data_IF_974556171157
#
_entry.id   IF_974556171157
#
_cell.length_a   1.000
_cell.length_b   1.000
_cell.length_c   1.000
_cell.angle_alpha   90.00
_cell.angle_beta   90.00
_cell.angle_gamma   90.00
#
_symmetry.space_group_name_H-M   'P 1'
#
loop_
_entity.id
_entity.type
_entity.pdbx_description
1 polymer ?
#
# COMPACT_ATOMS: atom_id res chain seq x y z
N UNK A 1 35.12 -48.30 49.70
CA UNK A 1 35.27 -46.97 49.01
C UNK A 1 34.90 -46.74 47.20
N UNK A 2 34.61 -46.14 46.83
CA UNK A 2 33.78 -45.81 46.01
C UNK A 2 34.08 -45.68 44.32
N UNK A 3 32.98 -45.98 43.44
CA UNK A 3 32.91 -45.51 41.87
C UNK A 3 32.19 -46.35 40.92
N UNK A 4 30.82 -45.64 40.84
CA UNK A 4 30.64 -44.51 39.78
C UNK A 4 29.49 -45.48 38.55
N UNK A 5 28.32 -44.70 37.88
CA UNK A 5 28.12 -44.90 36.77
C UNK A 5 27.78 -46.28 35.85
N UNK A 6 26.23 -45.75 35.83
CA UNK A 6 25.78 -46.67 34.71
C UNK A 6 23.60 -46.14 34.30
N UNK A 7 23.77 -45.15 34.64
CA UNK A 7 22.43 -44.56 34.32
C UNK A 7 22.04 -44.78 32.74
N UNK A 8 20.55 -45.31 32.60
CA UNK A 8 20.85 -45.53 31.07
C UNK A 8 19.88 -44.24 30.54
N UNK A 9 19.95 -43.84 29.27
CA UNK A 9 19.02 -42.33 28.81
C UNK A 9 17.82 -42.68 29.33
N UNK A 10 17.31 -41.62 30.02
CA UNK A 10 16.06 -40.72 30.79
C UNK A 10 15.24 -41.11 29.51
N UNK A 11 13.69 -41.18 29.47
CA UNK A 11 12.80 -40.82 28.31
C UNK A 11 12.74 -39.39 28.16
N UNK A 12 12.81 -38.99 26.52
CA UNK A 12 12.66 -37.55 25.94
C UNK A 12 11.58 -37.42 26.79
N UNK A 13 11.35 -35.85 27.20
CA UNK A 13 9.82 -35.06 27.49
C UNK A 13 9.06 -35.56 26.48
N UNK A 14 7.67 -36.03 26.31
CA UNK A 14 6.72 -35.63 25.53
C UNK A 14 6.40 -34.32 25.35
N UNK A 15 6.90 -33.67 24.66
CA UNK A 15 6.22 -32.20 24.13
C UNK A 15 4.49 -32.42 24.24
N UNK A 16 4.77 -31.59 25.28
CA UNK A 16 2.41 -31.25 25.08
C UNK A 16 2.75 -30.25 24.21
N UNK A 17 1.03 -30.64 22.99
CA UNK A 17 1.13 -29.43 22.27
C UNK A 17 0.53 -28.34 22.50
N UNK A 18 0.67 -27.82 23.81
CA UNK A 18 0.28 -26.33 24.16
C UNK A 18 1.66 -25.47 24.25
N UNK A 19 2.55 -25.19 23.67
CA UNK A 19 3.48 -24.61 23.35
C UNK A 19 4.03 -24.26 21.95
N UNK A 20 3.35 -24.46 20.96
CA UNK A 20 3.37 -23.71 19.42
C UNK A 20 3.50 -22.49 19.67
N UNK A 21 4.81 -21.98 19.32
CA UNK A 21 4.48 -20.45 18.76
C UNK A 21 3.18 -20.01 17.88
N UNK A 22 2.18 -18.90 17.98
CA UNK A 22 1.64 -18.04 17.27
C UNK A 22 2.26 -18.32 16.11
N UNK A 23 2.15 -18.14 14.71
CA UNK A 23 2.76 -18.15 13.12
C UNK A 23 3.77 -17.11 13.15
N UNK A 24 5.01 -17.40 12.88
CA UNK A 24 5.74 -15.90 12.48
C UNK A 24 7.50 -16.13 13.21
N UNK A 25 7.35 -16.67 14.63
CA UNK A 25 8.79 -16.89 15.39
C UNK A 25 9.69 -17.39 14.93
N UNK A 26 10.97 -16.76 14.75
CA UNK A 26 12.25 -17.80 14.59
C UNK A 26 12.82 -17.74 16.03
N UNK A 27 13.72 -19.15 16.66
CA UNK A 27 14.37 -19.22 17.63
C UNK A 27 15.73 -18.52 17.28
N UNK A 28 16.16 -18.20 18.33
CA UNK A 28 17.58 -17.50 18.17
C UNK A 28 18.51 -18.94 18.79
N UNK A 29 20.05 -18.86 18.77
CA UNK A 29 20.46 -19.53 19.38
C UNK A 29 20.89 -19.38 21.12
N UNK A 30 20.22 -18.61 21.42
CA UNK A 30 19.84 -18.19 22.88
C UNK A 30 19.01 -18.97 23.27
N UNK A 31 17.77 -19.31 22.72
CA UNK A 31 16.27 -20.24 23.04
C UNK A 31 15.57 -18.53 23.31
N UNK A 32 15.99 -17.88 22.73
CA UNK A 32 14.81 -16.39 22.88
C UNK A 32 14.18 -16.60 21.28
N UNK A 33 12.99 -16.45 21.62
CA UNK A 33 11.76 -16.25 20.82
C UNK A 33 11.77 -14.65 20.09
N UNK A 34 12.29 -14.31 19.02
CA UNK A 34 12.46 -13.10 18.27
C UNK A 34 11.58 -12.83 17.67
N UNK A 35 10.40 -12.10 18.25
CA UNK A 35 9.43 -11.22 17.15
C UNK A 35 9.89 -11.00 16.18
N UNK A 36 9.77 -11.12 14.96
CA UNK A 36 9.41 -11.19 13.12
C UNK A 36 9.50 -9.79 13.20
N UNK A 37 9.01 -8.73 14.24
CA UNK A 37 8.95 -7.65 14.13
C UNK A 37 9.99 -6.53 14.50
N UNK A 38 11.32 -6.83 14.08
CA UNK A 38 12.58 -6.09 14.42
C UNK A 38 12.14 -4.86 13.29
N UNK A 39 11.29 -3.94 13.21
CA UNK A 39 10.62 -2.93 12.82
C UNK A 39 11.35 -2.65 11.27
N UNK A 40 10.64 -3.57 10.47
CA UNK A 40 10.61 -3.69 9.20
C UNK A 40 9.34 -2.20 9.45
N UNK A 41 9.13 -0.63 9.38
CA UNK A 41 8.62 0.25 9.30
C UNK A 41 7.01 -0.37 8.47
N UNK A 42 6.00 -0.88 9.58
CA UNK A 42 4.89 -1.35 8.17
C UNK A 42 4.47 -0.07 7.03
N UNK A 43 4.35 -0.35 6.19
CA UNK A 43 4.08 1.03 4.90
C UNK A 43 3.10 1.56 5.59
N UNK A 44 2.73 3.04 5.82
CA UNK A 44 1.93 3.89 6.15
C UNK A 44 0.21 3.49 4.77
N UNK A 45 -0.40 2.87 4.78
CA UNK A 45 -1.51 2.97 4.22
C UNK A 45 -2.70 3.69 4.31
N UNK A 46 -3.18 3.57 3.25
CA UNK A 46 -4.64 5.09 3.27
C UNK A 46 -5.46 4.16 2.08
N UNK A 47 -7.02 3.77 2.33
CA UNK A 47 -7.93 3.16 2.27
C UNK A 47 -8.83 4.23 2.19
N UNK A 48 -9.78 4.46 1.07
CA UNK A 48 -10.95 4.93 0.77
C UNK A 48 -11.98 4.71 -0.10
N UNK A 49 -13.22 4.90 0.15
CA UNK A 49 -14.23 4.16 -0.76
C UNK A 49 -15.30 5.11 -0.74
N UNK A 50 -15.57 5.60 -1.93
CA UNK A 50 -16.52 6.54 -2.72
C UNK A 50 -17.48 5.91 -3.64
N UNK A 51 -18.90 6.14 -3.59
CA UNK A 51 -19.98 6.18 -4.55
C UNK A 51 -19.78 6.88 -5.94
N UNK A 52 -19.69 6.68 -7.13
CA UNK A 52 -20.18 7.20 -8.43
C UNK A 52 -21.44 6.61 -9.02
N UNK A 53 -22.13 7.69 -9.82
CA UNK A 53 -23.05 7.85 -10.18
C UNK A 53 -22.90 7.32 -11.92
N UNK A 54 -22.65 6.39 -11.93
CA UNK A 54 -21.78 6.13 -13.45
C UNK A 54 -21.64 4.35 -13.52
N UNK A 55 -22.53 3.75 -14.33
CA UNK A 55 -22.09 2.30 -14.85
C UNK A 55 -20.58 1.58 -14.73
N UNK A 56 -20.11 0.86 -14.44
CA UNK A 56 -19.55 -0.25 -13.82
C UNK A 56 -17.67 0.19 -14.90
N UNK A 57 -18.80 0.13 -16.57
CA UNK A 57 -17.76 0.23 -17.51
C UNK A 57 -17.27 1.41 -18.06
N UNK A 58 -18.23 2.48 -17.63
CA UNK A 58 -17.60 3.99 -17.99
C UNK A 58 -16.69 3.92 -16.85
N UNK A 59 -16.62 3.63 -15.26
CA UNK A 59 -15.56 3.29 -14.42
C UNK A 59 -14.71 2.98 -14.40
N UNK A 60 -14.35 2.11 -14.54
CA UNK A 60 -13.33 1.29 -15.33
C UNK A 60 -12.59 1.63 -16.85
N UNK A 61 -13.20 2.01 -17.60
CA UNK A 61 -12.83 2.92 -18.31
C UNK A 61 -11.89 3.69 -18.27
N UNK A 62 -12.28 4.71 -17.25
CA UNK A 62 -11.65 6.22 -16.91
C UNK A 62 -10.62 5.60 -15.42
N UNK A 63 -10.89 4.53 -14.80
CA UNK A 63 -9.85 4.33 -13.88
C UNK A 63 -8.81 3.90 -14.34
N UNK A 64 -8.84 2.97 -15.31
CA UNK A 64 -7.85 2.01 -16.16
C UNK A 64 -7.24 2.97 -16.93
N UNK A 65 -7.29 3.91 -17.61
CA UNK A 65 -6.10 4.72 -18.09
C UNK A 65 -5.55 5.93 -17.11
N UNK A 66 -4.50 5.51 -17.53
CA UNK A 66 -3.37 6.55 -16.74
C UNK A 66 -3.51 8.10 -17.11
N UNK A 67 -3.87 8.32 -18.26
CA UNK A 67 -3.93 9.85 -18.30
C UNK A 67 -5.26 10.33 -18.22
N UNK A 68 -6.41 9.38 -17.70
CA UNK A 68 -7.66 9.92 -17.45
C UNK A 68 -7.36 10.58 -16.07
N UNK A 69 -6.53 8.83 -15.04
CA UNK A 69 -6.83 9.36 -13.67
C UNK A 69 -5.86 10.55 -13.12
N UNK A 70 -4.93 10.49 -13.45
CA UNK A 70 -3.85 11.47 -13.23
C UNK A 70 -4.28 12.59 -13.32
N UNK A 71 -5.27 13.70 -14.05
CA UNK A 71 -6.18 14.53 -14.30
C UNK A 71 -6.85 14.63 -12.88
N UNK A 72 -7.25 13.79 -12.15
CA UNK A 72 -8.02 13.69 -10.82
C UNK A 72 -7.00 13.60 -10.09
N UNK A 73 -5.76 12.89 -10.05
CA UNK A 73 -4.48 13.13 -8.84
C UNK A 73 -4.13 14.22 -8.33
N UNK A 74 -4.30 15.21 -6.99
CA UNK A 74 -3.96 16.17 -6.63
C UNK A 74 -2.64 16.67 -6.68
N UNK A 75 -1.85 17.59 -7.25
CA UNK A 75 -0.26 18.16 -7.41
C UNK A 75 0.48 17.39 -8.40
N UNK A 76 -0.42 16.92 -9.19
CA UNK A 76 0.06 16.12 -10.85
C UNK A 76 0.22 17.11 -11.69
N UNK A 77 1.55 17.66 -12.15
CA UNK A 77 1.98 18.96 -13.26
C UNK A 77 2.13 17.67 -14.35
N UNK A 78 2.69 16.82 -14.38
CA UNK A 78 2.99 16.40 -16.12
C UNK A 78 2.93 15.08 -15.83
N UNK A 79 2.52 14.00 -16.41
CA UNK A 79 1.94 12.41 -16.76
C UNK A 79 2.76 12.72 -18.29
N UNK A 80 3.60 11.27 -18.29
CA UNK A 80 4.49 10.97 -19.33
C UNK A 80 4.17 9.46 -19.78
N UNK A 81 3.29 9.29 -20.96
CA UNK A 81 3.13 7.48 -20.47
C UNK A 81 4.33 6.93 -21.82
N UNK A 82 5.30 6.18 -20.71
CA UNK A 82 6.20 5.59 -21.58
C UNK A 82 6.21 4.30 -22.95
N UNK A 83 4.91 3.38 -22.14
CA UNK A 83 5.07 2.19 -22.92
C UNK A 83 3.51 1.77 -22.23
N UNK A 84 3.00 0.27 -22.47
CA UNK A 84 1.74 -0.32 -21.99
C UNK A 84 1.52 0.24 -20.49
N UNK A 85 2.48 -0.05 -19.78
CA UNK A 85 2.49 -0.62 -18.34
C UNK A 85 3.34 0.51 -17.50
N UNK A 86 4.02 1.09 -17.95
CA UNK A 86 4.99 2.45 -17.16
C UNK A 86 4.21 3.96 -17.60
N UNK A 87 4.73 4.49 -16.81
CA UNK A 87 4.40 6.20 -16.95
C UNK A 87 5.15 6.74 -15.73
N UNK A 88 5.82 8.06 -16.26
CA UNK A 88 6.33 8.95 -15.75
C UNK A 88 5.93 9.96 -14.81
N UNK A 89 5.45 10.52 -13.43
CA UNK A 89 4.60 11.84 -13.05
C UNK A 89 5.64 12.70 -12.40
N UNK A 90 5.36 13.72 -12.47
CA UNK A 90 6.12 14.66 -12.38
C UNK A 90 5.17 15.33 -11.07
N UNK A 91 5.25 15.25 -9.76
CA UNK A 91 4.59 15.48 -8.87
C UNK A 91 4.65 16.69 -7.50
N UNK A 92 4.09 17.70 -7.46
CA UNK A 92 4.42 18.60 -6.50
C UNK A 92 3.82 18.11 -5.07
N UNK A 93 4.05 18.04 -4.02
CA UNK A 93 3.63 17.70 -2.82
C UNK A 93 3.79 19.16 -1.98
N UNK A 94 3.06 19.79 -1.28
CA UNK A 94 2.90 20.63 -0.47
C UNK A 94 2.50 20.13 0.84
N UNK A 95 4.05 20.40 2.13
CA UNK A 95 3.76 19.43 2.99
C UNK A 95 3.96 20.55 4.11
N UNK A 96 3.23 21.58 4.80
CA UNK A 96 3.35 22.82 5.35
C UNK A 96 4.60 23.93 4.79
N UNK A 97 5.07 24.34 5.31
CA UNK A 97 6.30 25.72 4.26
C UNK A 97 6.88 24.65 3.30
N UNK A 98 7.14 23.53 3.22
CA UNK A 98 8.15 22.83 1.81
C UNK A 98 7.11 22.45 0.61
N UNK A 99 7.86 22.63 -0.56
CA UNK A 99 7.24 22.70 -1.68
C UNK A 99 8.19 21.22 -2.25
N UNK A 100 8.04 20.09 -2.27
CA UNK A 100 8.78 19.74 -3.04
C UNK A 100 8.01 18.80 -4.43
N UNK A 101 8.59 18.84 -5.63
CA UNK A 101 8.54 18.56 -7.07
C UNK A 101 9.12 16.85 -6.61
N UNK A 102 8.38 15.67 -6.89
CA UNK A 102 8.42 14.28 -6.99
C UNK A 102 8.65 13.78 -8.67
N UNK A 103 9.34 12.95 -8.89
CA UNK A 103 9.45 12.19 -10.19
C UNK A 103 8.91 10.79 -9.62
N UNK A 104 7.79 10.54 -10.23
CA UNK A 104 7.92 8.71 -9.83
C UNK A 104 7.75 8.05 -10.74
N UNK A 105 7.90 6.56 -11.04
CA UNK A 105 8.05 6.59 -11.89
C UNK A 105 6.99 5.22 -11.53
N UNK A 106 5.86 5.22 -12.48
CA UNK A 106 4.66 3.89 -11.59
C UNK A 106 4.57 2.78 -12.95
N UNK A 107 4.33 1.26 -12.64
CA UNK A 107 4.20 0.15 -13.74
C UNK A 107 2.59 -0.72 -12.98
N UNK A 108 2.09 -0.19 -14.04
CA UNK A 108 0.60 -1.38 -13.75
C UNK A 108 1.07 -2.33 -13.33
N UNK A 109 0.32 -3.24 -12.39
CA UNK A 109 0.77 -4.36 -11.76
C UNK A 109 -0.04 -5.75 -11.95
N UNK A 110 -1.53 -5.16 -12.25
CA UNK A 110 -2.85 -5.44 -12.77
C UNK A 110 -3.66 -5.02 -13.18
N UNK A 111 -4.14 -5.42 -13.79
CA UNK A 111 -6.22 -5.01 -14.52
C UNK A 111 -6.99 -6.28 -14.79
N UNK A 112 -7.99 -6.11 -13.57
CA UNK A 112 -8.88 -7.26 -13.96
C UNK A 112 -10.25 -6.45 -14.07
N UNK A 113 -10.40 -6.60 -15.51
CA UNK A 113 -11.33 -5.94 -16.51
C UNK A 113 -12.82 -5.59 -15.53
N UNK A 114 -13.54 -4.65 -14.88
CA UNK A 114 -14.71 -4.54 -14.31
C UNK A 114 -14.26 -4.34 -12.66
N UNK A 115 -13.41 -4.66 -12.22
CA UNK A 115 -13.19 -5.16 -10.79
C UNK A 115 -11.59 -4.86 -9.85
N UNK A 116 -10.77 -4.63 -11.00
CA UNK A 116 -9.19 -4.48 -9.88
C UNK A 116 -8.10 -4.04 -10.78
N UNK A 117 -7.60 -3.27 -10.35
CA UNK A 117 -6.32 -2.23 -10.53
C UNK A 117 -5.55 -2.36 -9.84
N UNK A 118 -3.97 -2.66 -10.08
CA UNK A 118 -3.02 -2.79 -9.25
C UNK A 118 -1.98 -1.87 -9.77
N UNK A 119 -0.89 -0.93 -8.81
CA UNK A 119 -0.24 -0.53 -8.86
C UNK A 119 1.41 -0.43 -8.42
N UNK A 120 2.30 -0.52 -8.85
CA UNK A 120 3.94 0.15 -7.93
C UNK A 120 4.13 1.52 -8.20
N UNK A 121 4.54 2.37 -7.47
CA UNK A 121 5.56 3.46 -7.73
C UNK A 121 6.91 3.40 -7.24
N UNK A 122 7.79 3.95 -7.57
CA UNK A 122 9.22 4.39 -6.95
C UNK A 122 9.26 5.98 -7.08
N UNK A 123 10.07 6.50 -6.65
CA UNK A 123 11.25 7.68 -6.64
C UNK A 123 12.02 7.62 -5.87
N UNK A 124 13.22 8.45 -5.60
CA UNK A 124 14.53 8.17 -5.11
C UNK A 124 14.63 7.37 -3.95
N UNK A 125 13.40 8.43 -2.83
CA UNK A 125 13.69 7.67 -1.42
C UNK A 125 12.03 7.62 -1.27
N UNK A 126 11.14 6.82 -1.92
CA UNK A 126 9.65 6.61 -1.77
C UNK A 126 9.68 5.46 -2.97
N UNK A 127 9.07 4.64 -2.28
CA UNK A 127 7.66 3.85 -3.25
C UNK A 127 6.80 3.15 -2.21
N UNK A 128 5.82 3.45 -3.28
CA UNK A 128 4.85 2.74 -2.99
C UNK A 128 3.71 1.85 -3.93
N UNK A 129 2.56 1.61 -3.51
CA UNK A 129 1.80 0.40 -4.32
C UNK A 129 0.06 1.33 -4.31
N UNK A 130 -0.62 1.00 -5.17
CA UNK A 130 -1.97 1.41 -5.19
C UNK A 130 -2.65 0.29 -5.49
N UNK A 131 -4.24 0.10 -5.24
CA UNK A 131 -5.32 -0.87 -5.59
C UNK A 131 -6.80 0.04 -5.74
N UNK A 132 -7.10 -0.88 -6.96
CA UNK A 132 -8.24 0.09 -7.46
C UNK A 132 -9.47 -1.14 -6.85
N UNK A 133 -10.62 -1.45 -6.45
CA UNK A 133 -11.53 -2.32 -6.16
C UNK A 133 -12.84 -1.63 -6.61
N UNK A 134 -14.06 -2.08 -7.76
CA UNK A 134 -14.82 -1.67 -8.23
C UNK A 134 -16.39 -2.67 -7.86
N UNK A 135 -17.13 -2.13 -7.45
CA UNK A 135 -18.33 -3.19 -7.29
C UNK A 135 -19.11 -2.42 -7.76
N UNK A 136 -20.41 -3.15 -8.31
CA UNK A 136 -21.81 -2.66 -8.34
C UNK A 136 -22.61 -2.54 -7.47
N UNK A 137 -23.59 -1.04 -7.34
CA UNK A 137 -24.19 -0.70 -6.78
C UNK A 137 -25.98 -0.61 -7.22
N UNK A 138 -26.76 -0.60 -6.08
CA UNK A 138 -28.04 -0.32 -7.29
C UNK A 138 -28.50 1.28 -7.76
N UNK A 139 -27.51 2.49 -7.73
CA UNK A 139 -27.33 3.31 -8.47
C UNK A 139 -25.84 3.90 -9.31
N UNK A 140 -25.50 3.05 -9.27
CA UNK A 140 -23.62 3.57 -9.48
C UNK A 140 -22.51 2.14 -9.31
N UNK A 141 -21.65 2.83 -9.04
CA UNK A 141 -20.32 2.51 -9.05
C UNK A 141 -19.68 2.30 -7.59
N UNK A 142 -19.33 1.64 -6.42
CA UNK A 142 -18.24 1.31 -5.51
C UNK A 142 -17.03 1.52 -6.08
N UNK A 143 -16.23 2.59 -5.23
CA UNK A 143 -15.00 2.73 -5.73
C UNK A 143 -14.26 2.96 -4.31
N UNK A 144 -13.09 1.79 -4.36
CA UNK A 144 -12.59 1.28 -3.27
C UNK A 144 -10.88 1.84 -3.85
N UNK A 145 -10.28 2.82 -3.09
CA UNK A 145 -8.83 2.84 -3.61
C UNK A 145 -7.97 2.75 -2.19
N UNK A 146 -6.82 2.26 -2.55
CA UNK A 146 -6.18 1.61 -1.52
C UNK A 146 -4.90 2.31 -1.93
N UNK A 147 -3.64 2.92 -1.09
CA UNK A 147 -2.95 3.21 -1.74
C UNK A 147 -1.33 3.19 0.08
N UNK A 148 -0.29 2.46 -0.36
CA UNK A 148 0.43 2.14 0.92
C UNK A 148 1.88 2.97 0.37
N UNK A 149 2.71 3.72 1.43
CA UNK A 149 3.56 4.39 0.61
C UNK A 149 4.52 4.42 2.06
N UNK A 150 6.06 3.92 1.33
CA UNK A 150 7.11 3.46 1.69
C UNK A 150 8.11 4.92 1.64
N UNK A 151 8.12 5.89 2.74
CA UNK A 151 9.31 6.71 2.22
C UNK A 151 10.66 6.63 3.48
N UNK A 152 11.76 7.23 2.84
CA UNK A 152 13.15 6.69 3.77
C UNK A 152 14.01 8.07 4.25
N UNK A 153 14.67 7.29 4.82
CA UNK A 153 15.59 9.10 5.23
C UNK A 153 14.44 9.79 6.15
N UNK A 154 15.04 11.50 5.42
CA UNK A 154 14.67 12.55 6.56
C UNK A 154 12.91 12.41 6.31
N UNK A 155 12.28 12.23 4.63
CA UNK A 155 11.60 11.81 4.51
C UNK A 155 10.55 11.46 5.11
N UNK A 156 10.54 10.27 5.72
CA UNK A 156 9.79 9.30 6.15
C UNK A 156 9.12 9.85 7.34
N UNK A 157 9.98 10.84 7.98
CA UNK A 157 8.97 11.74 9.05
C UNK A 157 7.89 12.41 8.65
N UNK A 158 7.96 12.95 7.72
CA UNK A 158 7.30 13.91 7.31
C UNK A 158 6.06 13.60 6.24
N UNK A 159 6.49 12.04 5.90
CA UNK A 159 5.46 11.50 5.17
C UNK A 159 4.57 11.09 5.78
N UNK A 160 4.63 10.22 7.04
CA UNK A 160 3.73 10.00 7.92
C UNK A 160 3.19 10.89 8.34
N UNK A 161 3.21 12.03 8.56
CA UNK A 161 2.56 13.37 9.20
C UNK A 161 1.69 13.77 7.85
N UNK A 162 1.73 13.58 6.68
CA UNK A 162 1.14 14.10 5.63
C UNK A 162 0.28 12.65 5.53
N UNK A 163 0.46 11.86 5.89
CA UNK A 163 -0.51 10.59 5.38
C UNK A 163 -1.63 10.59 6.62
N UNK A 164 -0.92 10.99 8.16
CA UNK A 164 -2.09 11.24 9.11
C UNK A 164 -2.73 12.62 8.96
N UNK A 165 -2.25 13.70 8.55
CA UNK A 165 -3.18 14.66 8.73
C UNK A 165 -3.80 15.42 7.05
N UNK A 166 -3.14 15.12 6.09
CA UNK A 166 -3.50 15.28 4.42
C UNK A 166 -4.24 14.40 3.70
N UNK A 167 -4.10 12.80 4.10
CA UNK A 167 -4.67 11.52 3.52
C UNK A 167 -6.13 12.04 3.08
N UNK A 168 -7.01 12.13 4.13
CA UNK A 168 -8.26 12.73 4.08
C UNK A 168 -8.75 13.47 3.00
N UNK A 169 -8.31 14.90 2.98
CA UNK A 169 -8.29 15.84 1.80
C UNK A 169 -7.80 15.49 0.77
N UNK A 170 -6.81 15.01 0.86
CA UNK A 170 -6.27 14.60 -0.69
C UNK A 170 -6.90 13.87 -1.29
N UNK A 171 -7.78 12.45 -0.32
CA UNK A 171 -8.37 11.41 -1.09
C UNK A 171 -9.84 12.43 -1.49
N UNK A 172 -10.56 12.81 -0.58
CA UNK A 172 -11.90 13.61 -0.94
C UNK A 172 -11.65 14.34 -2.39
N UNK A 173 -10.57 15.10 -2.67
CA UNK A 173 -10.05 16.06 -3.43
C UNK A 173 -10.44 14.80 -4.47
N UNK A 174 -9.41 13.86 -4.60
CA UNK A 174 -9.44 12.87 -5.29
C UNK A 174 -11.31 12.18 -6.20
N UNK A 175 -11.53 12.00 -5.14
CA UNK A 175 -12.86 11.34 -5.12
C UNK A 175 -13.99 12.33 -5.88
N UNK A 176 -13.64 13.81 -5.52
CA UNK A 176 -14.50 14.77 -6.18
C UNK A 176 -14.30 15.04 -7.66
N UNK A 177 -13.18 14.94 -7.89
CA UNK A 177 -12.25 15.12 -9.50
C UNK A 177 -12.64 13.76 -10.40
N UNK A 178 -12.44 12.09 -9.25
CA UNK A 178 -13.73 11.66 -10.42
C UNK A 178 -14.97 11.85 -10.58
N UNK A 179 -15.36 11.98 -9.63
CA UNK A 179 -17.09 12.42 -9.67
C UNK A 179 -17.33 13.07 -10.47
N UNK A 180 -16.53 14.28 -10.49
CA UNK A 180 -16.80 15.71 -11.61
C UNK A 180 -16.62 15.01 -13.44
N UNK A 181 -15.65 14.21 -13.39
CA UNK A 181 -15.22 13.14 -14.48
C UNK A 181 -15.95 12.80 -15.27
N UNK A 182 -16.62 11.80 -13.95
CA UNK A 182 -17.78 11.16 -14.83
C UNK A 182 -19.49 11.06 -14.97
N UNK A 183 -19.46 12.23 -13.54
CA UNK A 183 -21.08 12.87 -13.80
C UNK A 183 -21.13 13.69 -14.34
N UNK A 184 -20.14 14.66 -14.74
CA UNK A 184 -20.54 15.59 -15.66
C UNK A 184 -20.85 15.27 -17.33
#
# INVERSE_FOLDING_TARGET
MPRHHGGGPRPFPSFSEASLPPHGDRLNPNGTYLPLARMRRAMPEGTIAFDVTAPIEKVWSFLSDIRQVGRCVPGVDRIEVLDATHARWDLTVKIGPLSQTLKVMTETLEQVPLRRGRFRGSADNIDMTGAIELAPTGGGTRVVYTMSVNAKGPLARIMDNFMRTKLKSQTEEFAANVKRALEG
#
